data_IF_664757004346
#
_entry.id   IF_664757004346
#
_cell.length_a   1.000
_cell.length_b   1.000
_cell.length_c   1.000
_cell.angle_alpha   90.00
_cell.angle_beta   90.00
_cell.angle_gamma   90.00
#
_symmetry.space_group_name_H-M   'P 1'
#
loop_
_entity.id
_entity.type
_entity.pdbx_description
1 polymer ?
#
# COMPACT_ATOMS: atom_id res chain seq x y z
N UNK A 1 61.72 -26.90 -36.47
CA UNK A 1 61.47 -26.31 -34.64
C UNK A 1 60.11 -25.73 -35.03
N UNK A 2 58.81 -26.38 -34.27
CA UNK A 2 57.97 -26.30 -34.31
C UNK A 2 57.47 -25.63 -33.45
N UNK A 3 57.13 -23.79 -33.00
CA UNK A 3 56.53 -23.49 -31.73
C UNK A 3 55.53 -23.85 -31.74
N UNK A 4 54.60 -24.35 -30.38
CA UNK A 4 53.64 -24.44 -30.11
C UNK A 4 53.06 -23.41 -29.24
N UNK A 5 52.25 -22.63 -29.35
CA UNK A 5 51.58 -21.61 -28.57
C UNK A 5 50.46 -22.29 -28.06
N UNK A 6 50.35 -22.86 -26.71
CA UNK A 6 49.42 -23.10 -26.20
C UNK A 6 48.44 -22.12 -25.58
N UNK A 7 47.06 -22.06 -26.62
CA UNK A 7 46.31 -21.06 -25.88
C UNK A 7 45.67 -21.63 -25.19
N UNK A 8 45.43 -21.11 -23.69
CA UNK A 8 44.93 -21.31 -22.28
C UNK A 8 43.57 -20.21 -22.89
N UNK A 9 42.51 -21.34 -22.74
CA UNK A 9 41.43 -20.46 -23.01
C UNK A 9 41.02 -20.95 -21.39
N UNK A 10 40.69 -19.64 -20.86
CA UNK A 10 40.35 -19.22 -19.46
C UNK A 10 38.29 -19.66 -19.77
N UNK A 11 37.99 -20.61 -19.17
CA UNK A 11 35.91 -20.19 -18.79
C UNK A 11 36.11 -19.93 -17.76
N UNK A 12 35.63 -18.52 -17.96
CA UNK A 12 35.39 -17.69 -16.74
C UNK A 12 33.58 -18.50 -16.61
N UNK A 13 33.35 -19.00 -15.49
CA UNK A 13 31.90 -19.74 -15.27
C UNK A 13 31.36 -18.71 -14.71
N UNK A 14 30.60 -18.09 -15.10
CA UNK A 14 29.75 -17.15 -14.41
C UNK A 14 28.84 -18.03 -13.98
N UNK A 15 28.61 -18.30 -12.55
CA UNK A 15 27.62 -19.13 -11.98
C UNK A 15 26.72 -17.71 -11.38
N UNK A 16 25.70 -17.23 -12.78
CA UNK A 16 24.62 -16.73 -12.30
C UNK A 16 23.63 -17.49 -11.30
N UNK A 17 23.84 -17.07 -9.95
CA UNK A 17 22.52 -17.90 -9.14
C UNK A 17 21.58 -17.22 -9.69
N UNK A 18 20.82 -17.55 -10.50
CA UNK A 18 19.40 -17.49 -10.81
C UNK A 18 18.32 -18.22 -9.30
N UNK A 19 17.92 -16.83 -8.36
CA UNK A 19 17.51 -17.75 -7.37
C UNK A 19 15.98 -18.07 -7.99
N UNK A 20 15.81 -19.21 -8.08
CA UNK A 20 14.81 -20.20 -8.51
C UNK A 20 13.36 -19.49 -8.45
N UNK A 21 12.51 -18.86 -8.67
CA UNK A 21 11.36 -18.12 -8.44
C UNK A 21 10.50 -18.86 -7.17
N UNK A 22 10.39 -20.12 -6.81
CA UNK A 22 10.28 -20.76 -6.04
C UNK A 22 10.14 -20.42 -4.81
N UNK A 23 11.43 -19.42 -4.30
CA UNK A 23 11.78 -18.99 -3.08
C UNK A 23 11.53 -17.70 -2.22
N UNK A 24 11.23 -16.76 -3.43
CA UNK A 24 10.23 -15.73 -2.93
C UNK A 24 9.23 -15.79 -2.15
N UNK A 25 8.67 -16.40 -1.31
CA UNK A 25 6.91 -15.83 -1.60
C UNK A 25 6.35 -14.97 -0.30
N UNK A 26 5.35 -14.88 -0.09
CA UNK A 26 4.12 -14.02 0.51
C UNK A 26 2.82 -14.04 0.83
N UNK A 27 2.16 -13.59 1.70
CA UNK A 27 0.75 -13.50 1.33
C UNK A 27 0.46 -12.01 1.17
N UNK A 28 -0.61 -12.31 0.15
CA UNK A 28 -1.88 -11.36 -0.14
C UNK A 28 -2.01 -10.12 0.57
N UNK A 29 -1.40 -9.18 0.71
CA UNK A 29 -1.62 -7.77 0.99
C UNK A 29 -0.40 -7.52 1.88
N UNK A 30 0.02 -8.48 2.48
CA UNK A 30 1.64 -8.21 2.67
C UNK A 30 2.41 -7.76 2.81
N UNK A 31 3.42 -7.18 3.56
CA UNK A 31 5.02 -6.25 2.79
C UNK A 31 5.99 -7.61 3.16
N UNK A 32 6.78 -7.84 2.19
CA UNK A 32 7.70 -8.53 2.31
C UNK A 32 9.58 -7.57 2.78
N UNK A 33 10.11 -7.98 2.96
CA UNK A 33 11.90 -8.01 2.47
C UNK A 33 12.55 -8.89 1.77
N UNK A 34 13.30 -8.46 0.80
CA UNK A 34 14.17 -9.62 0.13
C UNK A 34 16.07 -9.29 0.01
N UNK A 35 16.68 -9.70 0.29
CA UNK A 35 17.66 -9.41 0.24
C UNK A 35 18.54 -8.99 -0.88
N UNK A 36 19.09 -8.43 -1.41
CA UNK A 36 19.68 -8.27 -2.52
C UNK A 36 20.84 -7.57 -1.93
N UNK A 37 21.89 -7.54 -3.41
CA UNK A 37 23.05 -7.02 -3.45
C UNK A 37 22.98 -5.84 -4.39
N UNK A 38 22.13 -6.12 -5.20
CA UNK A 38 21.46 -5.00 -6.66
C UNK A 38 20.33 -4.13 -6.91
N UNK A 39 20.44 -3.37 -5.54
CA UNK A 39 19.92 -1.62 -4.90
C UNK A 39 20.29 -0.72 -5.99
N UNK A 40 19.17 -0.22 -6.91
CA UNK A 40 19.30 0.96 -7.76
C UNK A 40 19.15 2.19 -6.66
N UNK A 41 19.54 3.48 -7.13
CA UNK A 41 19.41 4.23 -6.57
C UNK A 41 17.66 4.70 -5.92
N UNK A 42 16.77 5.03 -6.63
CA UNK A 42 15.65 4.78 -6.48
C UNK A 42 14.74 3.72 -5.97
N UNK A 43 15.05 2.61 -5.42
CA UNK A 43 14.89 1.58 -4.34
C UNK A 43 14.52 1.90 -2.97
N UNK A 44 13.21 1.61 -2.97
CA UNK A 44 12.96 1.27 -1.19
C UNK A 44 14.13 0.09 -0.23
N UNK A 45 15.14 0.24 -0.14
CA UNK A 45 15.61 -0.39 0.36
C UNK A 45 16.89 0.06 1.61
N UNK A 46 16.77 -0.98 2.56
CA UNK A 46 17.57 -0.76 3.99
C UNK A 46 18.51 -1.33 4.33
N UNK A 47 19.52 -0.95 5.01
CA UNK A 47 20.36 -1.95 6.07
C UNK A 47 20.21 -2.43 7.18
N UNK A 48 20.31 -3.95 7.17
CA UNK A 48 20.10 -4.35 8.63
C UNK A 48 21.11 -5.24 7.86
N UNK A 49 21.95 -5.18 9.65
CA UNK A 49 22.80 -5.82 9.72
C UNK A 49 24.22 -5.89 9.09
N UNK A 50 24.55 -7.11 8.08
CA UNK A 50 25.54 -7.15 6.93
C UNK A 50 24.88 -6.71 5.45
N UNK A 51 23.57 -6.74 5.36
CA UNK A 51 22.61 -6.78 4.37
C UNK A 51 21.47 -5.63 4.01
N UNK A 52 21.73 -5.99 2.61
CA UNK A 52 20.97 -4.96 1.96
C UNK A 52 19.21 -5.07 2.03
N UNK A 53 18.06 -5.08 2.10
CA UNK A 53 16.67 -5.57 2.04
C UNK A 53 15.81 -4.06 1.39
N UNK A 54 15.57 -4.97 -0.12
CA UNK A 54 14.12 -4.03 -0.94
C UNK A 54 13.00 -4.26 0.08
N UNK A 55 12.02 -3.72 0.14
CA UNK A 55 10.85 -3.74 0.98
C UNK A 55 10.10 -3.78 0.22
N UNK A 56 8.85 -4.60 -0.47
CA UNK A 56 7.85 -5.06 -1.75
C UNK A 56 6.67 -5.01 -1.28
N UNK A 57 5.95 -4.21 -1.33
CA UNK A 57 4.19 -4.39 -1.09
C UNK A 57 3.44 -5.96 -2.16
N UNK A 58 2.75 -6.64 -1.63
CA UNK A 58 2.68 -7.60 -2.76
C UNK A 58 0.75 -7.40 -2.62
N UNK A 59 0.46 -7.45 -3.78
CA UNK A 59 -1.13 -6.86 -4.03
C UNK A 59 -2.19 -8.05 -3.82
N UNK A 60 -3.03 -7.88 -3.53
CA UNK A 60 -4.29 -8.35 -3.19
C UNK A 60 -4.42 -9.79 -4.54
N UNK A 61 -4.44 -10.92 -4.48
CA UNK A 61 -4.98 -11.89 -5.29
C UNK A 61 -6.00 -12.94 -5.20
N UNK A 62 -6.90 -13.50 -6.48
CA UNK A 62 -8.18 -14.25 -5.98
C UNK A 62 -8.01 -15.66 -5.74
N UNK A 63 -6.20 -16.03 -5.92
CA UNK A 63 -5.59 -17.58 -5.72
C UNK A 63 -4.47 -16.71 -6.12
N UNK A 64 -3.72 -18.26 -5.53
CA UNK A 64 -1.71 -18.18 -5.38
C UNK A 64 -1.20 -18.06 -6.78
N UNK A 65 -0.65 -17.10 -7.07
CA UNK A 65 0.32 -16.64 -8.72
C UNK A 65 1.44 -16.61 -8.38
N UNK A 66 2.11 -16.08 -9.39
CA UNK A 66 3.57 -15.46 -9.23
C UNK A 66 3.09 -14.31 -9.89
N UNK A 67 4.33 -13.09 -9.29
CA UNK A 67 3.74 -11.80 -9.49
C UNK A 67 5.52 -11.22 -9.55
N UNK A 68 5.38 -10.62 -11.09
CA UNK A 68 6.41 -9.58 -11.17
C UNK A 68 6.37 -8.44 -10.05
N UNK A 69 7.16 -7.76 -9.06
CA UNK A 69 7.14 -6.93 -8.70
C UNK A 69 8.90 -6.02 -8.83
N UNK A 70 8.81 -5.06 -9.52
CA UNK A 70 9.82 -4.25 -9.95
C UNK A 70 10.57 -5.19 -11.13
N UNK A 71 11.61 -5.82 -10.35
CA UNK A 71 12.42 -7.12 -11.41
C UNK A 71 12.58 -8.21 -10.35
N UNK A 72 11.40 -8.00 -9.33
CA UNK A 72 11.82 -9.35 -8.56
C UNK A 72 10.49 -10.40 -8.77
N UNK A 73 10.43 -11.93 -8.93
CA UNK A 73 9.57 -13.22 -9.03
C UNK A 73 9.23 -13.17 -7.93
N UNK A 74 8.03 -13.25 -7.41
CA UNK A 74 7.00 -13.58 -5.91
C UNK A 74 6.02 -14.22 -6.21
N UNK A 75 5.77 -15.70 -5.48
CA UNK A 75 4.91 -16.30 -5.41
C UNK A 75 3.95 -15.78 -4.45
N UNK A 76 2.68 -14.66 -4.10
CA UNK A 76 1.90 -14.45 -4.06
C UNK A 76 0.88 -15.29 -3.04
N UNK A 77 0.42 -15.33 -2.64
CA UNK A 77 -0.10 -17.02 -1.67
C UNK A 77 -1.42 -15.99 -1.33
N UNK A 78 -2.63 -16.77 -1.88
CA UNK A 78 -3.94 -16.34 -1.44
C UNK A 78 -4.28 -16.43 -0.14
N UNK A 79 -5.24 -15.36 0.34
CA UNK A 79 -5.35 -15.60 1.59
C UNK A 79 -6.88 -14.99 1.58
N UNK A 80 -8.09 -16.07 2.79
CA UNK A 80 -9.25 -16.08 2.56
C UNK A 80 -9.33 -14.75 3.93
N UNK A 81 -9.86 -13.48 3.70
CA UNK A 81 -10.00 -12.82 4.60
C UNK A 81 -11.50 -12.67 4.73
N UNK A 82 -11.99 -13.42 4.51
CA UNK A 82 -13.49 -13.85 5.00
C UNK A 82 -14.49 -12.76 3.83
N UNK A 83 -16.11 -11.83 4.07
CA UNK A 83 -16.70 -11.17 3.20
C UNK A 83 -17.39 -10.52 3.79
N UNK A 84 -18.04 -9.47 3.06
CA UNK A 84 -18.59 -8.08 4.15
C UNK A 84 -19.70 -7.73 3.10
N UNK A 85 -21.03 -7.62 3.40
CA UNK A 85 -22.51 -7.80 2.69
C UNK A 85 -23.06 -6.67 3.50
N UNK A 86 -23.02 -5.59 2.34
CA UNK A 86 -23.29 -4.24 2.60
C UNK A 86 -24.72 -3.62 2.13
N UNK A 87 -25.90 -2.73 2.75
CA UNK A 87 -26.56 -2.72 2.28
C UNK A 87 -26.83 -1.30 2.51
N UNK A 88 -26.87 -0.50 0.31
CA UNK A 88 -26.90 1.14 0.47
C UNK A 88 -28.14 1.11 0.09
N UNK A 89 -29.00 2.15 0.95
CA UNK A 89 -30.39 2.34 0.49
C UNK A 89 -30.52 3.43 -0.28
N UNK A 90 -29.56 4.42 -0.80
CA UNK A 90 -29.46 5.09 -1.68
C UNK A 90 -29.29 4.73 -2.88
N UNK A 91 -29.82 4.30 -3.69
CA UNK A 91 -29.23 3.91 -4.79
C UNK A 91 -28.97 4.36 -5.90
N UNK A 92 -29.40 5.95 -5.66
CA UNK A 92 -27.99 6.48 -6.91
C UNK A 92 -27.04 6.78 -6.43
N UNK A 93 -25.97 5.98 -5.70
CA UNK A 93 -25.02 6.27 -4.62
C UNK A 93 -24.37 4.22 -5.47
N UNK A 94 -25.29 3.22 -5.73
CA UNK A 94 -24.94 2.34 -6.14
C UNK A 94 -24.83 2.31 -7.58
N UNK A 95 -26.35 2.85 -8.33
CA UNK A 95 -26.24 2.72 -9.65
C UNK A 95 -26.23 4.40 -9.89
N UNK A 96 -25.06 4.77 -10.91
CA UNK A 96 -24.75 5.98 -10.94
C UNK A 96 -25.54 6.33 -12.36
N UNK A 97 -26.12 7.49 -11.95
CA UNK A 97 -26.57 8.04 -13.66
C UNK A 97 -25.60 8.63 -14.25
N UNK A 98 -25.34 9.35 -15.47
CA UNK A 98 -24.28 9.56 -16.96
C UNK A 98 -23.82 10.72 -15.89
N UNK A 99 -23.95 12.05 -15.43
CA UNK A 99 -23.27 13.22 -14.81
C UNK A 99 -22.16 12.01 -13.33
N UNK A 100 -22.89 11.51 -12.96
CA UNK A 100 -22.25 10.85 -11.51
C UNK A 100 -21.22 10.27 -11.93
N UNK A 101 -21.01 9.21 -13.20
CA UNK A 101 -20.46 8.27 -13.54
C UNK A 101 -19.06 9.14 -14.22
N UNK A 102 -19.74 10.13 -14.77
CA UNK A 102 -18.40 11.00 -15.45
C UNK A 102 -17.86 11.25 -14.11
N UNK A 103 -17.97 12.57 -13.21
CA UNK A 103 -17.62 12.99 -12.17
C UNK A 103 -16.32 11.86 -11.56
N UNK A 104 -17.06 10.74 -11.18
CA UNK A 104 -16.53 9.45 -10.48
C UNK A 104 -15.42 8.97 -11.48
N UNK A 105 -15.23 8.57 -12.69
CA UNK A 105 -14.12 8.62 -13.38
C UNK A 105 -12.99 9.50 -13.65
N UNK A 106 -13.83 10.99 -13.79
CA UNK A 106 -12.54 11.97 -13.75
C UNK A 106 -11.86 11.74 -12.84
N UNK A 107 -12.32 11.98 -11.29
CA UNK A 107 -12.05 11.41 -10.11
C UNK A 107 -10.79 10.44 -10.23
N UNK A 108 -11.55 9.45 -10.62
CA UNK A 108 -10.26 7.86 -10.84
C UNK A 108 -9.26 8.41 -11.51
N UNK A 109 -9.49 9.12 -12.47
CA UNK A 109 -8.33 9.63 -13.12
C UNK A 109 -7.35 10.66 -12.15
N UNK A 110 -8.11 11.64 -11.72
CA UNK A 110 -7.15 12.04 -10.92
C UNK A 110 -6.33 11.77 -9.47
N UNK A 111 -6.93 10.78 -8.95
CA UNK A 111 -6.68 10.19 -7.69
C UNK A 111 -5.38 9.09 -8.05
N UNK A 112 -5.69 8.41 -9.58
CA UNK A 112 -4.76 7.50 -10.20
C UNK A 112 -3.70 8.15 -10.23
N UNK A 113 -3.02 9.37 -10.72
CA UNK A 113 -2.33 10.14 -11.39
C UNK A 113 -1.68 10.80 -9.51
N UNK A 114 -2.07 10.87 -8.41
CA UNK A 114 -1.31 11.07 -7.38
C UNK A 114 -1.02 9.66 -7.02
N UNK A 115 -1.55 8.82 -6.82
CA UNK A 115 -1.01 7.56 -6.66
C UNK A 115 0.51 7.06 -7.75
N UNK A 116 0.32 7.56 -8.52
CA UNK A 116 1.86 7.75 -9.03
C UNK A 116 3.41 8.38 -8.62
N UNK A 117 3.03 9.32 -7.34
CA UNK A 117 4.02 9.92 -6.71
C UNK A 117 5.05 8.50 -6.16
N UNK A 118 6.01 9.77 -6.42
CA UNK A 118 7.23 8.78 -5.91
C UNK A 118 8.53 9.84 -5.64
N UNK A 119 8.46 10.30 -4.29
CA UNK A 119 9.85 11.52 -3.92
C UNK A 119 10.48 10.82 -3.09
N UNK A 120 11.10 10.73 -3.71
CA UNK A 120 12.89 10.24 -3.11
C UNK A 120 13.47 10.59 -2.00
N UNK A 121 12.93 12.34 -1.77
CA UNK A 121 13.61 13.08 -0.67
C UNK A 121 13.03 12.91 0.98
N UNK A 122 12.25 11.70 0.59
CA UNK A 122 11.82 11.42 1.78
C UNK A 122 11.73 9.98 2.02
N UNK A 123 12.39 9.75 3.31
CA UNK A 123 12.64 8.19 3.64
C UNK A 123 11.76 8.03 5.02
N UNK A 124 10.82 6.81 4.33
CA UNK A 124 10.02 6.50 5.40
C UNK A 124 10.70 5.66 6.85
N UNK A 125 10.12 5.62 7.98
CA UNK A 125 10.66 4.97 9.15
C UNK A 125 9.86 3.50 9.28
N UNK A 126 8.31 3.44 8.65
CA UNK A 126 7.81 2.29 8.62
C UNK A 126 7.67 2.32 10.22
N UNK A 127 7.61 3.48 10.63
CA UNK A 127 7.06 3.56 12.68
C UNK A 127 5.75 4.37 12.36
N UNK A 128 4.91 3.21 11.77
CA UNK A 128 3.30 3.87 11.72
C UNK A 128 2.96 3.59 13.18
N UNK A 129 1.98 5.08 13.64
CA UNK A 129 1.08 5.15 14.63
C UNK A 129 -0.02 5.02 13.88
N UNK A 130 -1.46 4.83 14.88
CA UNK A 130 -2.59 4.89 14.09
C UNK A 130 -3.45 6.11 14.39
N UNK A 131 -3.94 6.34 12.91
CA UNK A 131 -4.09 7.75 12.25
C UNK A 131 -5.56 8.22 13.40
N UNK A 132 -6.43 7.38 14.29
CA UNK A 132 -7.15 7.77 14.55
C UNK A 132 -7.83 7.04 15.67
N UNK A 133 -8.17 7.84 17.28
CA UNK A 133 -8.51 6.52 17.91
C UNK A 133 -10.22 5.93 18.14
N UNK A 134 -10.43 4.80 17.61
CA UNK A 134 -11.81 3.92 17.47
C UNK A 134 -11.82 2.74 17.58
N UNK A 135 -12.60 2.24 16.86
CA UNK A 135 -13.18 0.83 16.53
C UNK A 135 -12.82 -0.21 15.61
N UNK A 136 -12.06 -0.66 15.01
CA UNK A 136 -12.24 -1.24 13.87
C UNK A 136 -13.24 -2.00 13.34
N UNK A 137 -14.07 -1.60 12.65
CA UNK A 137 -14.95 -1.83 11.70
C UNK A 137 -15.07 -2.70 11.04
N UNK A 138 -14.43 -2.61 9.39
CA UNK A 138 -14.03 -3.31 8.74
C UNK A 138 -12.35 -3.65 8.46
N UNK A 139 -11.88 -5.01 8.29
CA UNK A 139 -10.34 -5.42 7.95
C UNK A 139 -10.42 -5.57 6.49
N UNK A 140 -9.18 -5.47 6.41
CA UNK A 140 -8.46 -5.64 4.76
C UNK A 140 -8.68 -6.88 4.36
N UNK A 141 -8.82 -6.92 2.58
CA UNK A 141 -9.02 -7.64 2.32
C UNK A 141 -10.10 -8.65 2.00
N UNK A 142 -11.40 -8.17 2.17
CA UNK A 142 -12.58 -8.86 2.88
C UNK A 142 -13.34 -8.96 1.22
N UNK A 143 -13.85 -9.80 0.54
CA UNK A 143 -14.67 -9.89 -0.55
C UNK A 143 -15.83 -9.13 -0.31
N UNK A 144 -16.33 -7.82 -0.48
CA UNK A 144 -17.20 -7.10 -0.70
C UNK A 144 -18.71 -7.14 -1.97
N UNK A 145 -19.63 -7.41 -0.87
CA UNK A 145 -20.75 -7.46 -1.73
C UNK A 145 -22.06 -5.61 -1.46
N UNK A 146 -22.17 -5.30 -2.23
CA UNK A 146 -23.35 -4.26 -2.44
C UNK A 146 -24.44 -4.75 -2.59
N UNK A 147 -25.67 -4.59 -1.71
CA UNK A 147 -27.12 -4.85 -2.22
C UNK A 147 -27.15 -6.37 -3.06
N UNK A 148 -26.42 -7.36 -2.62
CA UNK A 148 -26.15 -8.66 -3.19
C UNK A 148 -24.97 -8.87 -4.33
N UNK A 149 -24.47 -7.32 -5.20
CA UNK A 149 -23.78 -7.45 -5.99
C UNK A 149 -22.71 -7.04 -5.43
N UNK A 150 -21.33 -8.40 -6.11
CA UNK A 150 -20.14 -8.56 -6.01
C UNK A 150 -19.36 -7.18 -6.32
N UNK A 151 -18.75 -6.69 -5.43
CA UNK A 151 -17.69 -5.54 -5.68
C UNK A 151 -15.75 -5.67 -5.74
N UNK A 152 -15.32 -4.71 -6.09
CA UNK A 152 -13.96 -5.32 -5.54
C UNK A 152 -13.89 -5.43 -4.03
N UNK A 153 -12.71 -6.27 -3.70
CA UNK A 153 -12.56 -6.09 -2.49
C UNK A 153 -12.33 -5.06 -1.36
N UNK A 154 -12.39 -5.10 -0.15
CA UNK A 154 -12.19 -4.21 0.72
C UNK A 154 -10.59 -4.05 0.79
N UNK A 155 -10.11 -2.85 0.30
CA UNK A 155 -8.49 -3.14 0.44
C UNK A 155 -8.04 -1.93 0.96
N UNK A 156 -8.66 -1.72 2.77
CA UNK A 156 -8.06 -0.84 3.68
C UNK A 156 -8.46 -1.36 4.77
N UNK A 157 -8.36 -0.16 5.85
CA UNK A 157 -8.78 -0.75 7.23
C UNK A 157 -9.51 0.17 7.36
N UNK A 158 -11.07 -0.01 8.00
CA UNK A 158 -11.98 1.25 8.45
C UNK A 158 -11.86 1.23 9.73
N UNK A 159 -12.02 2.14 10.69
CA UNK A 159 -11.91 2.53 12.24
C UNK A 159 -13.30 3.52 11.82
N UNK A 160 -13.75 3.10 12.54
CA UNK A 160 -15.84 3.44 13.33
C UNK A 160 -15.37 4.32 14.57
N UNK A 161 -15.18 5.87 14.51
CA UNK A 161 -15.35 6.90 15.21
C UNK A 161 -16.19 7.73 15.20
N UNK A 162 -16.76 8.60 15.98
CA UNK A 162 -18.03 9.79 15.91
C UNK A 162 -17.27 10.96 15.24
N UNK A 163 -18.00 11.23 14.41
CA UNK A 163 -18.00 12.89 13.50
C UNK A 163 -17.14 13.54 14.74
N UNK A 164 -15.79 14.07 13.77
CA UNK A 164 -15.21 15.67 14.54
C UNK A 164 -13.86 14.71 15.28
N UNK A 165 -13.64 13.44 15.20
CA UNK A 165 -12.55 13.18 16.08
C UNK A 165 -11.67 13.41 15.55
N UNK A 166 -10.64 13.46 15.95
CA UNK A 166 -9.20 14.06 14.98
C UNK A 166 -8.61 12.33 14.56
N UNK A 167 -8.45 13.15 13.16
CA UNK A 167 -7.55 11.99 12.70
C UNK A 167 -5.99 12.58 12.24
N UNK A 168 -4.72 12.06 12.50
CA UNK A 168 -3.71 12.79 12.73
C UNK A 168 -2.55 11.52 11.83
N UNK A 169 -1.70 12.52 11.19
CA UNK A 169 -1.01 11.30 10.03
C UNK A 169 -0.17 10.51 11.03
N UNK A 170 -0.36 8.98 10.43
CA UNK A 170 0.62 7.65 11.23
C UNK A 170 1.90 7.96 10.79
N UNK A 171 2.53 8.69 9.92
CA UNK A 171 4.25 8.56 9.37
C UNK A 171 4.27 10.62 8.80
N UNK A 172 5.27 10.51 9.14
CA UNK A 172 5.56 11.92 8.10
C UNK A 172 5.71 11.77 6.57
N UNK A 173 4.64 12.60 5.96
CA UNK A 173 4.73 12.72 4.34
C UNK A 173 4.23 14.40 3.94
N UNK A 174 4.27 14.01 2.69
CA UNK A 174 3.77 15.24 1.89
C UNK A 174 2.43 15.13 1.25
N UNK A 175 1.61 16.32 1.77
CA UNK A 175 0.28 16.41 0.94
C UNK A 175 0.48 16.25 -0.66
N UNK A 176 0.04 15.29 -1.07
CA UNK A 176 0.22 15.20 -3.06
C UNK A 176 -1.58 14.98 -3.39
N UNK A 177 -2.61 14.99 -2.83
CA UNK A 177 -3.56 15.14 -3.06
C UNK A 177 -4.45 15.44 -2.36
N UNK A 178 -5.54 16.33 -1.68
CA UNK A 178 -6.95 16.61 -1.16
C UNK A 178 -8.25 17.31 -2.13
N UNK A 179 -9.18 16.67 -1.88
CA UNK A 179 -10.28 17.36 -1.91
C UNK A 179 -11.91 16.43 -2.06
N UNK A 180 -13.17 17.32 -2.68
CA UNK A 180 -14.24 15.93 -2.15
C UNK A 180 -14.36 14.95 -3.29
N UNK A 181 -14.56 13.98 -3.54
CA UNK A 181 -14.62 12.71 -4.45
C UNK A 181 -15.95 12.12 -4.15
N UNK A 182 -16.81 11.50 -5.45
CA UNK A 182 -18.15 11.27 -5.00
C UNK A 182 -18.04 9.71 -4.35
N UNK A 183 -16.98 8.93 -4.39
CA UNK A 183 -16.80 7.62 -3.47
C UNK A 183 -16.27 7.98 -2.03
N UNK A 184 -15.14 8.15 -1.90
CA UNK A 184 -14.37 8.23 -1.11
C UNK A 184 -14.68 9.82 -0.03
N UNK A 185 -15.45 10.92 -0.47
CA UNK A 185 -15.79 12.05 0.03
C UNK A 185 -14.80 12.95 0.17
N UNK A 186 -14.59 13.73 1.54
CA UNK A 186 -13.08 14.79 1.47
C UNK A 186 -12.31 13.67 1.66
N UNK A 187 -11.21 14.19 1.13
CA UNK A 187 -10.43 13.03 1.15
C UNK A 187 -8.67 13.46 0.98
N UNK A 188 -7.80 12.93 1.86
CA UNK A 188 -6.20 13.43 1.85
C UNK A 188 -5.55 12.15 1.39
N UNK A 189 -4.53 12.49 0.36
CA UNK A 189 -3.38 11.42 0.34
C UNK A 189 -2.27 12.12 0.33
N UNK A 190 -1.66 11.48 1.49
CA UNK A 190 -0.14 11.55 1.81
C UNK A 190 1.21 10.41 0.96
N UNK A 191 1.89 11.67 0.30
CA UNK A 191 3.64 10.13 0.15
C UNK A 191 4.26 10.26 1.21
N UNK A 192 4.58 8.98 1.54
CA UNK A 192 5.87 8.94 2.84
C UNK A 192 7.15 8.87 2.05
N UNK A 193 7.40 9.04 0.59
CA UNK A 193 8.29 8.58 0.00
C UNK A 193 8.40 7.14 -0.49
N UNK A 194 9.28 7.03 -1.51
CA UNK A 194 9.58 6.09 -2.24
C UNK A 194 8.62 4.73 -2.46
N UNK A 195 7.61 5.49 -3.50
CA UNK A 195 5.87 4.98 -3.73
C UNK A 195 5.18 4.40 -2.18
N UNK A 196 5.34 4.77 -1.00
CA UNK A 196 4.96 4.42 0.11
C UNK A 196 3.72 5.48 0.52
N UNK A 197 2.44 5.17 0.16
CA UNK A 197 1.34 6.10 0.11
C UNK A 197 0.22 5.95 1.17
N UNK A 198 -0.33 7.08 1.56
CA UNK A 198 -1.61 6.54 2.30
C UNK A 198 -2.50 7.49 2.01
N UNK A 199 -3.90 7.34 2.02
CA UNK A 199 -4.94 8.20 1.82
C UNK A 199 -5.91 7.90 3.00
N UNK A 200 -6.88 8.63 2.98
CA UNK A 200 -7.37 9.12 4.79
C UNK A 200 -8.92 9.64 3.72
N UNK A 201 -9.93 8.64 3.65
CA UNK A 201 -11.34 9.21 3.14
C UNK A 201 -12.24 9.22 4.01
N UNK A 202 -12.98 9.88 3.86
CA UNK A 202 -14.51 10.08 4.32
C UNK A 202 -14.66 10.90 5.43
N UNK A 203 -13.44 11.82 5.09
CA UNK A 203 -13.22 13.21 6.20
C UNK A 203 -14.85 14.17 6.59
N UNK A 204 -14.99 14.36 7.81
CA UNK A 204 -15.91 15.50 7.88
C UNK A 204 -14.79 17.17 7.51
N UNK A 205 -13.76 16.90 7.68
CA UNK A 205 -12.62 18.29 6.97
C UNK A 205 -11.68 17.49 6.80
N UNK A 206 -10.94 18.64 6.09
CA UNK A 206 -9.24 18.33 5.79
C UNK A 206 -8.56 19.75 6.13
N UNK A 207 -7.50 19.74 7.17
CA UNK A 207 -7.03 21.08 7.67
C UNK A 207 -5.76 21.03 6.99
N UNK A 208 -5.56 20.28 6.08
CA UNK A 208 -4.22 20.58 5.10
C UNK A 208 -4.22 20.83 4.10
N UNK A 209 -2.81 21.21 3.24
CA UNK A 209 -3.51 21.67 1.71
C UNK A 209 -1.89 20.66 0.80
N UNK A 210 -2.41 20.39 -0.21
CA UNK A 210 -1.24 20.07 -1.27
C UNK A 210 -0.18 21.10 -0.94
N UNK A 211 0.93 19.72 -1.81
CA UNK A 211 2.11 20.22 -1.22
C UNK A 211 3.14 20.60 0.18
N UNK A 212 2.19 20.47 0.91
CA UNK A 212 2.78 20.61 2.71
C UNK A 212 3.16 19.39 3.12
N UNK A 213 4.61 19.92 3.84
CA UNK A 213 5.27 18.46 4.90
C UNK A 213 4.38 18.51 5.67
N UNK A 214 3.61 17.34 6.29
CA UNK A 214 2.99 16.98 7.11
C UNK A 214 4.20 15.79 8.24
N UNK A 215 4.33 15.93 9.96
CA UNK A 215 4.95 15.52 10.61
C UNK A 215 3.93 14.16 11.13
N UNK A 216 4.74 13.23 11.77
CA UNK A 216 4.08 12.13 12.32
C UNK A 216 3.19 12.64 13.65
N UNK A 217 1.83 12.14 13.50
CA UNK A 217 1.29 12.84 14.76
C UNK A 217 0.65 13.66 14.65
N UNK A 218 1.21 14.87 13.43
CA UNK A 218 0.00 15.88 13.29
C UNK A 218 -1.46 16.21 12.66
N UNK A 219 -2.30 16.89 13.07
CA UNK A 219 -3.83 16.81 12.91
C UNK A 219 -3.30 17.04 11.19
N UNK A 220 -4.49 16.00 10.64
CA UNK A 220 -4.68 16.59 9.48
C UNK A 220 -6.13 16.41 8.69
N UNK A 221 -7.02 16.19 9.65
CA UNK A 221 -8.18 16.28 9.70
C UNK A 221 -9.32 15.78 10.80
N UNK A 222 -10.84 15.98 10.60
CA UNK A 222 -11.13 15.01 11.44
C UNK A 222 -12.28 14.02 10.58
N UNK A 223 -12.71 12.70 11.86
CA UNK A 223 -13.88 11.57 11.05
C UNK A 223 -14.90 12.03 10.46
N UNK A 224 -15.64 11.53 9.64
CA UNK A 224 -16.55 12.15 9.06
C UNK A 224 -17.73 11.27 8.52
N UNK A 225 -18.75 11.09 7.76
CA UNK A 225 -19.63 10.39 6.66
C UNK A 225 -19.81 10.59 5.55
N UNK A 226 -18.79 11.56 4.97
CA UNK A 226 -18.70 12.28 3.44
C UNK A 226 -18.54 10.75 2.32
N UNK A 227 -19.21 11.18 1.10
CA UNK A 227 -18.81 10.03 -0.01
C UNK A 227 -19.85 9.04 0.09
N UNK A 228 -19.55 7.71 0.23
CA UNK A 228 -20.51 6.83 -0.01
C UNK A 228 -20.24 5.44 1.16
N UNK A 229 -20.92 5.89 2.21
CA UNK A 229 -20.60 5.08 3.28
C UNK A 229 -22.02 4.49 3.81
N UNK A 230 -22.17 4.17 5.37
CA UNK A 230 -23.12 3.59 5.64
C UNK A 230 -23.32 4.04 7.29
N UNK A 231 -22.03 4.77 7.37
CA UNK A 231 -21.53 5.55 8.73
C UNK A 231 -20.91 6.09 9.08
N UNK A 232 -20.04 7.04 10.07
CA UNK A 232 -19.31 8.05 10.39
C UNK A 232 -17.91 6.73 10.94
N UNK A 233 -16.95 6.70 9.66
CA UNK A 233 -15.44 6.04 9.96
C UNK A 233 -14.54 6.59 8.77
N UNK A 234 -13.35 6.26 9.42
CA UNK A 234 -12.24 6.61 8.83
C UNK A 234 -11.86 5.17 8.15
N UNK A 235 -11.70 5.66 6.20
CA UNK A 235 -11.08 4.59 5.57
C UNK A 235 -9.94 5.18 5.57
N UNK A 236 -9.07 4.25 5.98
CA UNK A 236 -7.47 4.19 5.54
C UNK A 236 -6.97 3.22 4.92
N UNK A 237 -6.53 3.32 3.58
CA UNK A 237 -5.92 2.48 2.85
C UNK A 237 -4.23 3.34 2.38
N UNK A 238 -3.70 2.26 2.32
CA UNK A 238 -2.00 2.31 2.35
C UNK A 238 -1.65 1.62 0.91
N UNK A 239 -0.77 2.12 0.03
CA UNK A 239 -0.19 1.24 -1.12
C UNK A 239 1.95 1.44 -0.65
N UNK A 240 1.98 0.55 -1.33
CA UNK A 240 3.41 0.33 -1.18
C UNK A 240 4.06 0.14 -2.93
N UNK A 241 4.55 0.18 -3.57
CA UNK A 241 5.16 -0.29 -5.06
C UNK A 241 3.67 -0.07 -5.62
N UNK A 242 2.98 1.04 -5.36
CA UNK A 242 1.35 1.19 -6.33
C UNK A 242 0.47 -0.24 -5.92
N UNK A 243 0.64 -1.24 -4.94
CA UNK A 243 -0.10 -1.97 -4.56
C UNK A 243 -0.79 -1.53 -3.10
N UNK A 244 -1.79 -2.11 -2.79
CA UNK A 244 -2.54 -1.83 -1.97
C UNK A 244 -2.08 -2.76 -0.81
N UNK A 245 -1.87 -2.42 0.26
CA UNK A 245 -1.21 -3.16 1.32
C UNK A 245 -2.23 -3.52 2.95
N UNK A 246 -2.02 -4.37 3.39
CA UNK A 246 -2.95 -4.15 4.92
C UNK A 246 -1.81 -3.48 5.57
N UNK A 247 -2.97 -2.38 5.98
CA UNK A 247 -2.52 -1.45 6.93
C UNK A 247 -2.48 -1.65 8.30
N UNK A 248 -3.20 -2.63 8.84
CA UNK A 248 -2.57 -3.49 10.26
C UNK A 248 -0.99 -4.23 10.71
N UNK A 249 -0.62 -4.48 9.27
CA UNK A 249 0.53 -4.80 9.39
C UNK A 249 2.19 -4.02 9.69
N UNK A 250 1.36 -2.96 9.14
CA UNK A 250 1.95 -1.68 9.68
C UNK A 250 2.16 -0.79 11.05
N UNK A 251 1.22 -1.37 11.76
CA UNK A 251 0.67 -0.84 13.20
C UNK A 251 1.45 -1.77 14.09
N UNK A 252 2.10 -3.14 13.80
CA UNK A 252 2.57 -4.14 14.54
C UNK A 252 4.43 -3.01 15.10
N UNK A 253 4.75 -3.74 16.57
CA UNK A 253 5.91 -2.74 17.05
C UNK A 253 6.80 -3.51 16.49
N UNK A 254 7.98 -2.67 16.48
CA UNK A 254 9.09 -3.47 15.51
C UNK A 254 9.15 -3.96 14.12
N UNK A 255 8.63 -3.07 13.28
CA UNK A 255 7.62 -3.75 12.37
C UNK A 255 8.95 -3.87 11.35
N UNK A 256 9.56 -3.11 10.73
CA UNK A 256 10.92 -3.76 10.23
C UNK A 256 12.04 -4.52 10.53
N UNK A 257 12.13 -4.45 12.12
CA UNK A 257 12.99 -5.55 12.38
C UNK A 257 12.41 -6.54 12.87
N UNK A 258 11.13 -7.35 12.76
CA UNK A 258 10.52 -8.33 12.39
C UNK A 258 10.42 -8.56 11.00
N UNK A 259 10.20 -7.96 10.14
CA UNK A 259 10.18 -7.68 8.46
C UNK A 259 11.95 -8.82 8.03
N UNK A 260 12.90 -7.99 8.81
CA UNK A 260 14.41 -8.29 8.08
C UNK A 260 14.67 -9.76 8.94
N UNK A 261 14.40 -9.98 10.03
CA UNK A 261 14.53 -11.36 10.97
C UNK A 261 13.40 -12.61 9.84
N UNK A 262 12.69 -12.21 9.66
CA UNK A 262 11.64 -13.29 9.19
C UNK A 262 12.31 -13.33 7.24
N UNK A 263 13.00 -12.64 6.66
CA UNK A 263 13.93 -12.68 5.98
C UNK A 263 15.27 -13.57 5.57
N UNK A 264 15.84 -12.99 6.86
CA UNK A 264 17.23 -14.06 7.08
C UNK A 264 16.85 -15.48 7.47
N UNK A 265 15.39 -15.55 8.46
CA UNK A 265 15.18 -17.02 8.34
C UNK A 265 14.92 -18.04 7.13
N UNK A 266 14.87 -17.18 5.81
CA UNK A 266 14.58 -18.03 4.75
C UNK A 266 15.69 -18.11 3.81
N UNK A 267 17.04 -17.48 4.29
CA UNK A 267 17.99 -17.49 3.38
C UNK A 267 19.08 -19.47 3.83
#
# INVERSE_FOLDING_TARGET
>A
MINKYALLILVLIFSSYHLTANEISGTSGNVIAVVTDEVKIDDLSFKYDQSEYLILGLPYVYKTSLKTIGVIDVEVQYKNFGESRITIKDLSKVDLNKKDRDRANAEALLIGSALQSYDTSISPSFNFKNPVVGIISSRYGKKRYINEKPRSPHLALDIAANIGVEVSAPLKGRVILTGNFFYTGNTIILDHGFGLISSYSHLDSSLIKEGQMIQQGELIGTVGETGRVTGPHLHWTVYLNKEKINPENLLKDNFLHNLFKAAQDIL
#
